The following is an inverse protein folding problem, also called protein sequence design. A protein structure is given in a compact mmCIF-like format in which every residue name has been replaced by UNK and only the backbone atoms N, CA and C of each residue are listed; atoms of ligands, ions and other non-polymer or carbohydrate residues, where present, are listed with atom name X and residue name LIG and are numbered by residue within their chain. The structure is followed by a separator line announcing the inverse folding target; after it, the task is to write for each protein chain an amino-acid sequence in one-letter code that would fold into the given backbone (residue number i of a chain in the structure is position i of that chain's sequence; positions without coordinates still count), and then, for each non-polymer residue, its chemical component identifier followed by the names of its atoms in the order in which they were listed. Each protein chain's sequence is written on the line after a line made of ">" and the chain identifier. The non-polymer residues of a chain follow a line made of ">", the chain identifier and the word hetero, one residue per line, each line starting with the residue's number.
data_IF_357432266596
#
_entry.id   IF_357432266596
#
_cell.length_a   1.000
_cell.length_b   1.000
_cell.length_c   1.000
_cell.angle_alpha   90.00
_cell.angle_beta   90.00
_cell.angle_gamma   90.00
#
_symmetry.space_group_name_H-M   'P 1'
#
loop_
_entity.id
_entity.type
_entity.pdbx_description
1 polymer ?
#
# COMPACT_ATOMS: atom_id res chain seq x y z
N UNK A 1 31.25 5.38 44.87
CA UNK A 1 30.91 4.63 43.65
C UNK A 1 29.39 4.55 43.67
N UNK A 2 29.18 5.30 42.40
CA UNK A 2 27.40 5.40 41.99
C UNK A 2 27.39 5.81 40.31
N UNK A 3 27.86 5.37 39.12
CA UNK A 3 28.32 6.40 38.00
C UNK A 3 27.32 5.09 37.06
N UNK A 4 26.75 4.15 37.52
CA UNK A 4 26.37 3.70 36.16
C UNK A 4 25.27 3.14 36.15
N UNK A 5 24.15 4.22 37.10
CA UNK A 5 22.88 3.62 37.02
C UNK A 5 22.01 4.98 35.91
N UNK A 6 23.30 6.32 36.10
CA UNK A 6 22.25 6.83 34.68
C UNK A 6 22.34 6.59 33.26
N UNK A 7 23.44 6.48 33.55
CA UNK A 7 24.03 5.71 32.23
C UNK A 7 23.36 4.81 31.38
N UNK A 8 22.66 3.91 32.13
CA UNK A 8 21.67 2.84 31.74
C UNK A 8 20.56 3.66 31.33
N UNK A 9 19.75 4.30 32.52
CA UNK A 9 18.72 5.22 32.39
C UNK A 9 18.47 6.27 30.85
N UNK A 10 19.45 6.94 30.69
CA UNK A 10 20.10 7.45 29.72
C UNK A 10 19.56 6.84 28.04
N UNK A 11 20.41 5.55 28.20
CA UNK A 11 20.12 4.28 27.44
C UNK A 11 18.87 3.87 26.79
N UNK A 12 17.80 3.38 28.09
CA UNK A 12 16.46 3.45 27.76
C UNK A 12 16.05 4.18 27.65
N UNK A 13 16.15 5.70 28.13
CA UNK A 13 15.57 6.76 27.42
C UNK A 13 15.53 7.23 25.53
N UNK A 14 16.76 6.73 25.16
CA UNK A 14 17.37 7.13 23.91
C UNK A 14 16.40 5.60 23.39
N UNK A 15 16.37 4.73 23.68
CA UNK A 15 15.61 3.58 23.18
C UNK A 15 14.47 3.58 22.72
N UNK A 16 13.73 4.43 24.18
CA UNK A 16 12.42 5.03 23.88
C UNK A 16 11.65 5.94 22.88
N UNK A 17 12.42 6.66 22.96
CA UNK A 17 12.45 7.86 21.91
C UNK A 17 12.42 7.07 20.72
N UNK A 18 13.31 7.01 20.05
CA UNK A 18 13.63 5.99 18.84
C UNK A 18 12.79 4.97 18.39
N UNK A 19 11.66 4.32 19.59
CA UNK A 19 10.94 3.53 19.66
C UNK A 19 9.69 4.30 19.32
N UNK A 20 9.46 5.41 20.05
CA UNK A 20 7.85 6.29 20.02
C UNK A 20 8.13 7.13 18.53
N UNK A 21 8.89 7.23 17.66
CA UNK A 21 9.22 7.50 16.25
C UNK A 21 9.05 6.88 15.79
N UNK A 22 9.69 5.61 15.26
CA UNK A 22 9.84 4.20 14.68
C UNK A 22 8.35 3.58 14.42
N UNK A 23 7.93 3.27 15.88
CA UNK A 23 6.38 2.84 15.97
C UNK A 23 5.63 3.03 14.84
N UNK A 24 5.11 4.60 14.78
CA UNK A 24 4.03 4.84 14.10
C UNK A 24 4.20 4.85 12.29
N UNK A 25 5.30 4.88 11.98
CA UNK A 25 6.44 4.87 11.15
C UNK A 25 6.03 2.99 10.53
N UNK A 26 6.47 2.22 10.92
CA UNK A 26 5.89 0.79 11.07
C UNK A 26 4.58 0.41 10.56
N UNK A 27 3.82 0.84 11.59
CA UNK A 27 2.65 0.27 11.60
C UNK A 27 1.66 1.23 9.99
N UNK A 28 2.16 2.15 9.62
CA UNK A 28 1.57 2.42 8.91
C UNK A 28 1.80 1.71 7.38
N UNK A 29 3.01 1.49 7.31
CA UNK A 29 3.64 0.03 6.14
C UNK A 29 2.82 -0.90 6.31
N UNK A 30 2.69 -1.72 7.94
CA UNK A 30 2.09 -2.58 7.86
C UNK A 30 0.65 -2.82 7.31
N UNK A 31 -0.16 -1.31 7.64
CA UNK A 31 -1.43 -0.81 7.16
C UNK A 31 -1.44 -1.32 5.77
N UNK A 32 0.10 -0.57 5.00
CA UNK A 32 -0.16 -0.14 3.58
C UNK A 32 -0.44 -1.54 3.14
N UNK A 33 0.63 -2.44 3.60
CA UNK A 33 1.21 -3.88 2.94
C UNK A 33 -0.21 -4.32 3.09
N UNK A 34 -1.39 -4.73 4.07
CA UNK A 34 -2.35 -5.24 4.44
C UNK A 34 -3.78 -4.89 3.22
N UNK A 35 -3.59 -3.32 2.93
CA UNK A 35 -4.31 -2.76 1.91
C UNK A 35 -4.39 -3.59 1.07
N UNK A 36 -3.10 -3.36 0.31
CA UNK A 36 -2.42 -4.12 -1.01
C UNK A 36 -3.07 -5.48 -0.90
N UNK A 37 -2.92 -6.75 0.06
CA UNK A 37 -2.90 -7.62 0.09
C UNK A 37 -4.18 -8.08 -0.30
N UNK A 38 -5.23 -7.35 0.33
CA UNK A 38 -6.88 -7.47 0.01
C UNK A 38 -7.24 -6.96 -1.18
N UNK A 39 -6.77 -6.13 -1.94
CA UNK A 39 -6.61 -5.76 -3.35
C UNK A 39 -6.19 -7.33 -3.91
N UNK A 40 -5.30 -7.62 -4.15
CA UNK A 40 -4.96 -8.90 -4.91
C UNK A 40 -5.78 -10.17 -4.22
N UNK A 41 -6.52 -10.39 -2.98
CA UNK A 41 -7.29 -11.24 -2.80
C UNK A 41 -8.85 -11.00 -3.40
N UNK A 42 -9.01 -9.51 -3.73
CA UNK A 42 -10.48 -9.48 -4.42
C UNK A 42 -10.23 -9.78 -5.96
N UNK A 43 -9.14 -9.73 -6.33
CA UNK A 43 -8.94 -9.59 -8.18
C UNK A 43 -8.93 -11.14 -8.13
N UNK A 44 -8.01 -12.34 -7.21
CA UNK A 44 -8.32 -13.26 -7.01
C UNK A 44 -9.28 -13.71 -6.52
N UNK A 45 -10.99 -13.76 -6.07
CA UNK A 45 -12.07 -13.81 -5.38
C UNK A 45 -13.19 -13.50 -6.70
N UNK A 46 -12.69 -12.28 -7.65
CA UNK A 46 -13.17 -12.25 -8.89
C UNK A 46 -13.29 -12.86 -9.64
N UNK A 47 -11.86 -13.31 -10.24
CA UNK A 47 -11.51 -14.53 -10.95
C UNK A 47 -12.12 -15.44 -10.94
N UNK A 48 -11.76 -16.19 -9.46
CA UNK A 48 -12.49 -17.29 -9.25
C UNK A 48 -14.24 -17.17 -9.46
N UNK A 49 -15.04 -16.45 -9.04
CA UNK A 49 -15.80 -16.11 -9.44
C UNK A 49 -16.82 -16.22 -10.88
N UNK A 50 -15.85 -15.01 -11.76
CA UNK A 50 -16.58 -14.94 -13.27
C UNK A 50 -16.04 -15.74 -14.32
N UNK A 51 -14.90 -16.88 -13.35
CA UNK A 51 -14.20 -17.86 -13.99
C UNK A 51 -14.14 -17.35 -14.98
N UNK A 52 -13.00 -15.51 -15.25
CA UNK A 52 -12.68 -15.17 -17.07
C UNK A 52 -12.02 -13.82 -16.01
N UNK A 53 -10.58 -14.58 -15.86
CA UNK A 53 -8.97 -13.41 -14.98
C UNK A 53 -8.72 -13.00 -16.14
N UNK A 54 -8.98 -13.23 -17.14
CA UNK A 54 -8.61 -12.59 -18.73
C UNK A 54 -9.19 -11.11 -18.94
N UNK A 55 -10.94 -10.79 -18.88
CA UNK A 55 -11.59 -9.83 -19.00
C UNK A 55 -11.38 -8.91 -17.26
N UNK A 56 -11.27 -9.40 -16.37
CA UNK A 56 -10.59 -8.85 -15.39
C UNK A 56 -8.99 -7.95 -15.98
N UNK A 57 -8.20 -8.81 -16.09
CA UNK A 57 -7.45 -7.83 -16.75
C UNK A 57 -7.46 -6.47 -17.77
N UNK A 58 -8.37 -7.17 -18.54
CA UNK A 58 -8.53 -6.22 -19.67
C UNK A 58 -9.21 -5.12 -18.88
N UNK A 59 -10.08 -4.82 -17.80
CA UNK A 59 -11.06 -4.11 -17.13
C UNK A 59 -9.62 -3.03 -16.82
N UNK A 60 -9.19 -3.74 -15.93
CA UNK A 60 -8.06 -2.95 -15.20
C UNK A 60 -6.99 -2.08 -15.87
N UNK A 61 -6.57 -2.75 -17.47
CA UNK A 61 -5.63 -2.18 -18.51
C UNK A 61 -6.66 -0.79 -18.71
N UNK A 62 -8.06 -1.01 -19.25
CA UNK A 62 -9.25 0.11 -19.90
C UNK A 62 -8.91 1.18 -18.33
N UNK A 63 -8.98 0.76 -17.23
CA UNK A 63 -9.00 1.69 -16.11
C UNK A 63 -7.25 2.33 -16.00
N UNK A 64 -6.96 1.92 -16.12
CA UNK A 64 -5.12 2.35 -15.71
C UNK A 64 -4.67 3.34 -17.36
N UNK A 65 -5.68 3.21 -18.40
CA UNK A 65 -4.98 3.90 -19.34
C UNK A 65 -6.24 5.40 -19.68
N UNK A 66 -7.51 5.24 -18.69
CA UNK A 66 -7.95 6.62 -18.22
C UNK A 66 -6.99 7.87 -18.11
N UNK A 67 -7.13 8.67 -19.04
CA UNK A 67 -6.27 9.91 -19.15
C UNK A 67 -6.63 11.42 -18.35
N UNK A 68 -8.06 11.16 -17.08
CA UNK A 68 -8.80 11.90 -16.93
C UNK A 68 -8.16 11.99 -15.36
N UNK A 69 -7.76 13.00 -14.50
CA UNK A 69 -6.89 13.12 -13.65
C UNK A 69 -8.58 12.97 -12.58
N UNK A 70 -8.78 12.08 -11.70
CA UNK A 70 -9.87 12.69 -10.39
C UNK A 70 -10.04 13.93 -9.40
N UNK A 71 -10.76 14.61 -10.12
CA UNK A 71 -11.15 16.18 -9.50
C UNK A 71 -10.82 16.53 -8.20
N UNK A 72 -11.93 15.24 -7.64
CA UNK A 72 -12.53 15.10 -6.24
C UNK A 72 -11.30 14.35 -5.23
N UNK A 73 -10.45 13.37 -5.78
CA UNK A 73 -9.91 12.66 -4.88
C UNK A 73 -8.82 13.17 -4.03
N UNK A 74 -9.06 12.50 -2.75
CA UNK A 74 -8.15 12.72 -1.57
C UNK A 74 -7.78 11.89 -0.52
N UNK A 75 -6.91 11.84 0.58
CA UNK A 75 -6.44 10.27 0.93
C UNK A 75 -7.27 9.78 1.96
N UNK A 76 -8.46 10.38 2.68
CA UNK A 76 -9.76 9.97 3.02
C UNK A 76 -10.56 9.19 1.79
N UNK A 77 -10.78 9.80 0.40
CA UNK A 77 -11.73 9.15 -0.89
C UNK A 77 -10.92 8.19 -1.28
N UNK A 78 -9.49 7.75 -1.20
CA UNK A 78 -8.70 7.01 -2.01
C UNK A 78 -8.82 6.10 -1.68
N UNK A 79 -9.27 5.10 -0.99
CA UNK A 79 -9.91 3.72 -0.53
C UNK A 79 -11.19 3.12 -1.20
N UNK A 80 -11.95 4.26 -2.31
CA UNK A 80 -12.70 4.05 -2.63
C UNK A 80 -13.05 4.30 -4.07
N UNK A 81 -11.41 4.46 -4.74
CA UNK A 81 -11.02 4.13 -6.45
C UNK A 81 -10.70 2.87 -6.45
N UNK A 82 -10.50 2.37 -7.02
CA UNK A 82 -10.05 1.39 -8.23
C UNK A 82 -8.74 1.33 -8.75
N UNK A 83 -7.97 2.68 -9.32
CA UNK A 83 -6.83 3.17 -9.20
C UNK A 83 -6.35 3.94 -8.56
N UNK A 84 -5.25 3.61 -7.53
CA UNK A 84 -4.83 5.18 -6.76
C UNK A 84 -4.75 6.55 -7.32
N UNK A 85 -6.02 7.37 -7.40
CA UNK A 85 -5.93 8.39 -7.47
C UNK A 85 -4.66 9.85 -7.28
N UNK A 86 -4.13 9.27 -6.19
CA UNK A 86 -3.11 10.71 -5.61
C UNK A 86 -1.43 10.13 -6.59
N UNK A 87 -1.44 9.67 -7.70
CA UNK A 87 -0.24 9.40 -9.41
C UNK A 87 0.72 10.01 -8.42
N UNK A 88 0.85 11.10 -8.16
CA UNK A 88 1.10 12.10 -9.01
C UNK A 88 2.87 12.01 -8.96
N UNK A 89 3.58 11.14 -8.36
CA UNK A 89 5.47 10.39 -8.46
C UNK A 89 5.45 9.54 -8.46
N UNK A 90 5.78 8.80 -9.25
CA UNK A 90 6.74 7.38 -9.62
C UNK A 90 8.19 7.42 -8.84
N UNK A 91 7.94 7.34 -7.81
CA UNK A 91 9.03 6.81 -6.43
C UNK A 91 9.18 5.72 -6.01
N UNK A 92 10.18 4.80 -5.98
CA UNK A 92 10.52 3.47 -5.15
C UNK A 92 9.71 3.89 -3.28
N UNK A 93 9.58 5.05 -3.11
CA UNK A 93 9.18 5.45 -1.88
C UNK A 93 8.03 5.65 -1.74
N UNK A 94 7.02 5.87 -2.90
CA UNK A 94 5.86 6.27 -3.00
C UNK A 94 5.28 5.06 -2.95
N UNK A 95 5.31 4.19 -3.00
CA UNK A 95 5.07 2.73 -3.52
C UNK A 95 4.90 1.94 -1.79
N UNK A 96 5.80 2.15 -1.09
CA UNK A 96 5.89 2.20 0.38
C UNK A 96 4.51 2.58 1.04
N UNK A 97 4.16 4.30 0.80
CA UNK A 97 2.76 4.84 1.16
C UNK A 97 1.46 4.68 0.16
N UNK A 98 1.95 4.06 -0.98
CA UNK A 98 0.32 3.79 -1.57
C UNK A 98 -0.34 3.05 -1.18
N UNK A 99 -1.61 2.84 -0.98
CA UNK A 99 -2.91 2.37 -0.60
C UNK A 99 -3.12 1.28 -1.18
N UNK A 100 -3.15 1.57 -2.76
CA UNK A 100 -3.38 0.59 -3.86
C UNK A 100 -1.82 -0.37 -4.84
N UNK A 101 -2.13 -1.52 -4.96
CA UNK A 101 -0.82 -2.13 -5.50
C UNK A 101 -0.56 -1.51 -6.85
N UNK A 102 0.19 -1.14 -7.48
CA UNK A 102 0.50 -1.07 -8.79
C UNK A 102 -0.01 -1.95 -9.94
N UNK A 103 -0.92 -1.42 -10.87
CA UNK A 103 -1.90 -1.96 -11.91
C UNK A 103 -1.48 -2.80 -12.72
N UNK A 104 0.10 -2.52 -12.93
CA UNK A 104 1.19 -3.59 -13.87
C UNK A 104 0.83 -4.88 -12.96
N UNK A 105 1.25 -5.10 -11.74
CA UNK A 105 1.32 -5.84 -11.31
C UNK A 105 -0.16 -6.81 -10.94
N UNK A 106 -1.08 -5.93 -10.59
CA UNK A 106 -2.46 -6.81 -10.59
C UNK A 106 -2.57 -7.10 -12.15
N UNK A 107 -2.60 -6.71 -13.18
CA UNK A 107 -2.81 -7.32 -14.64
C UNK A 107 -1.73 -8.68 -14.59
N UNK A 108 -0.61 -8.65 -14.01
CA UNK A 108 -0.07 -9.59 -14.84
C UNK A 108 -0.68 -10.50 -13.59
N UNK A 109 -0.72 -10.40 -12.54
CA UNK A 109 -1.44 -12.04 -11.93
C UNK A 109 -2.06 -12.26 -12.32
N UNK A 110 -3.44 -11.62 -12.49
CA UNK A 110 -4.69 -12.31 -13.22
C UNK A 110 -4.15 -12.68 -14.74
N UNK A 111 -3.61 -12.53 -15.62
CA UNK A 111 -3.00 -13.10 -16.40
C UNK A 111 -2.66 -14.26 -16.51
N UNK A 112 -1.60 -14.47 -15.22
CA UNK A 112 -0.95 -15.66 -14.35
C UNK A 112 -2.63 -16.66 -14.55
N UNK A 113 -3.23 -16.37 -13.90
CA UNK A 113 -4.54 -16.91 -13.71
C UNK A 113 -5.59 -17.54 -14.70
N UNK A 114 -5.30 -17.11 -16.28
CA UNK A 114 -5.58 -17.69 -17.37
C UNK A 114 -5.31 -18.57 -17.98
#
# INVERSE_FOLDING_TARGET
>A
RGRGGGAGVAIIYIIALAAIILTPIAAQIIRFAVSRQREFLADASAALLTRYPEGLARALEKISADPDPLEVANKATAHLYINNPLREHKSLLNNLFSTHPPMEERIGLLRGMA
#
